data_IF_822734400138
#
_entry.id   IF_822734400138
#
_cell.length_a   1.000
_cell.length_b   1.000
_cell.length_c   1.000
_cell.angle_alpha   90.00
_cell.angle_beta   90.00
_cell.angle_gamma   90.00
#
_symmetry.space_group_name_H-M   'P 1'
#
loop_
_entity.id
_entity.type
_entity.pdbx_description
1 polymer ?
#
# COMPACT_ATOMS: atom_id res chain seq x y z
N UNK A 1 3.89 -1.29 16.27
CA UNK A 1 4.58 -2.37 15.38
C UNK A 1 6.51 -2.29 15.78
N UNK A 2 6.68 -3.33 16.10
CA UNK A 2 7.95 -3.68 16.55
C UNK A 2 8.79 -4.13 15.49
N UNK A 3 9.41 -3.17 14.84
CA UNK A 3 10.27 -3.56 13.57
C UNK A 3 11.74 -4.09 14.31
N UNK A 4 12.25 -5.53 14.21
CA UNK A 4 13.23 -6.59 14.35
C UNK A 4 13.98 -6.83 13.04
N UNK A 5 15.00 -6.65 13.06
CA UNK A 5 16.32 -7.63 12.22
C UNK A 5 16.56 -8.75 12.31
N UNK A 6 16.03 -9.64 12.03
CA UNK A 6 16.37 -11.33 11.95
C UNK A 6 17.55 -11.54 11.29
N UNK A 7 18.66 -11.74 11.20
CA UNK A 7 20.23 -12.71 10.87
C UNK A 7 20.28 -14.01 10.93
N UNK A 8 19.99 -14.67 10.29
CA UNK A 8 19.97 -16.18 10.19
C UNK A 8 20.43 -16.48 8.96
N UNK A 9 21.91 -17.69 9.10
CA UNK A 9 22.53 -18.41 7.81
C UNK A 9 22.95 -16.88 6.78
N UNK A 10 23.27 -15.92 7.46
CA UNK A 10 24.01 -14.54 6.69
C UNK A 10 22.32 -13.81 5.53
N UNK A 11 21.36 -14.31 5.55
CA UNK A 11 20.10 -14.07 5.41
C UNK A 11 19.50 -12.62 6.06
N UNK A 12 19.32 -11.29 6.41
CA UNK A 12 18.83 -10.45 6.90
C UNK A 12 17.67 -10.26 6.70
N UNK A 13 16.21 -10.54 7.74
CA UNK A 13 14.59 -10.33 7.63
C UNK A 13 14.31 -9.30 8.46
N UNK A 14 13.78 -8.62 7.75
CA UNK A 14 13.16 -7.08 8.71
C UNK A 14 11.42 -7.49 9.34
N UNK A 15 11.34 -8.14 10.17
CA UNK A 15 10.20 -8.52 10.63
C UNK A 15 9.48 -7.11 11.21
N UNK A 16 8.55 -6.59 10.95
CA UNK A 16 7.27 -5.86 10.88
C UNK A 16 6.09 -6.74 11.59
N UNK A 17 5.89 -6.84 12.96
CA UNK A 17 4.92 -7.73 13.38
C UNK A 17 4.22 -7.40 14.98
N UNK A 18 3.35 -7.06 15.11
CA UNK A 18 2.97 -6.90 16.78
C UNK A 18 2.81 -8.11 17.19
N UNK A 19 3.47 -8.11 18.84
CA UNK A 19 3.51 -9.12 19.38
C UNK A 19 2.40 -10.02 19.72
N UNK A 20 1.19 -9.35 19.61
CA UNK A 20 0.11 -10.43 19.49
C UNK A 20 0.43 -11.95 18.26
N UNK A 21 0.42 -11.42 16.93
CA UNK A 21 1.06 -12.04 15.67
C UNK A 21 2.07 -12.85 16.66
N UNK A 22 3.36 -12.59 16.81
CA UNK A 22 3.81 -13.72 18.26
C UNK A 22 3.47 -15.18 18.83
N UNK A 23 2.38 -14.39 19.54
CA UNK A 23 1.54 -15.31 20.60
C UNK A 23 0.57 -15.79 19.51
N UNK A 24 -0.10 -15.29 18.69
CA UNK A 24 -1.19 -16.20 17.93
C UNK A 24 0.37 -17.26 17.41
N UNK A 25 1.20 -16.93 16.51
CA UNK A 25 2.55 -18.12 16.28
C UNK A 25 2.53 -18.80 17.08
N UNK A 26 2.57 -18.49 18.09
CA UNK A 26 3.47 -19.22 19.74
C UNK A 26 2.45 -20.48 19.93
N UNK A 27 1.03 -20.37 19.94
CA UNK A 27 0.03 -21.14 20.28
C UNK A 27 0.05 -22.33 19.34
N UNK A 28 -0.25 -21.73 17.78
CA UNK A 28 -0.07 -22.34 16.77
C UNK A 28 0.85 -23.65 16.49
N UNK A 29 2.12 -22.98 16.88
CA UNK A 29 3.40 -24.25 17.37
C UNK A 29 3.33 -24.89 18.32
N UNK A 30 3.35 -24.75 19.45
CA UNK A 30 3.11 -25.05 20.55
C UNK A 30 1.69 -26.55 20.47
N UNK A 31 1.17 -26.10 19.50
CA UNK A 31 -0.44 -26.95 19.67
C UNK A 31 0.17 -28.39 18.65
N UNK A 32 0.82 -28.01 17.68
CA UNK A 32 1.76 -28.91 16.49
C UNK A 32 2.99 -29.56 17.43
N UNK A 33 3.91 -28.71 17.81
CA UNK A 33 5.25 -29.29 18.34
C UNK A 33 5.36 -30.02 19.65
N UNK A 34 4.52 -29.17 21.04
CA UNK A 34 4.24 -29.62 21.81
C UNK A 34 5.48 -29.95 22.61
N UNK A 35 6.05 -31.19 23.38
CA UNK A 35 7.47 -31.00 23.84
C UNK A 35 8.73 -30.52 23.30
N UNK A 36 8.22 -30.61 22.31
CA UNK A 36 9.79 -30.49 21.22
C UNK A 36 9.66 -29.40 20.95
N UNK A 37 8.94 -28.19 21.34
CA UNK A 37 8.85 -26.67 21.44
C UNK A 37 9.56 -26.11 22.67
N UNK A 38 10.89 -26.12 22.45
CA UNK A 38 11.87 -25.58 24.15
C UNK A 38 11.35 -24.21 24.39
N UNK A 39 11.24 -23.86 23.44
CA UNK A 39 11.43 -21.94 23.22
C UNK A 39 10.37 -21.56 23.79
N UNK A 40 10.57 -20.36 24.98
CA UNK A 40 9.41 -19.48 25.28
C UNK A 40 9.46 -18.19 24.80
N UNK A 41 8.30 -17.80 24.55
CA UNK A 41 7.59 -16.36 24.67
C UNK A 41 7.93 -15.20 25.70
N UNK A 42 7.99 -14.10 25.37
CA UNK A 42 8.45 -13.03 26.53
C UNK A 42 6.63 -12.90 26.85
N UNK A 43 6.67 -12.49 28.22
CA UNK A 43 5.93 -12.02 29.05
C UNK A 43 4.79 -11.32 28.61
N UNK A 44 3.44 -11.39 28.47
CA UNK A 44 2.51 -10.06 28.16
C UNK A 44 2.43 -9.36 29.37
N UNK A 45 2.65 -8.10 28.98
CA UNK A 45 3.20 -6.77 29.57
C UNK A 45 1.60 -6.02 29.75
N UNK A 46 0.81 -5.69 29.92
CA UNK A 46 -0.75 -4.98 29.88
C UNK A 46 0.12 -3.60 30.55
N UNK A 47 0.54 -3.32 31.41
CA UNK A 47 1.06 -1.78 32.19
C UNK A 47 2.38 -1.58 31.54
N UNK A 48 3.32 -0.18 30.99
CA UNK A 48 4.37 0.40 31.08
C UNK A 48 4.20 0.11 29.04
N UNK A 49 3.45 -0.52 28.47
CA UNK A 49 4.05 -1.31 27.33
C UNK A 49 4.95 -0.65 26.60
N UNK A 50 4.37 0.98 26.29
CA UNK A 50 5.18 1.64 26.10
C UNK A 50 6.40 2.43 26.07
N UNK A 51 7.18 1.99 27.46
CA UNK A 51 8.09 1.83 27.94
C UNK A 51 9.42 2.02 26.93
N UNK A 52 10.35 2.86 26.57
CA UNK A 52 11.29 2.57 25.38
C UNK A 52 12.05 1.26 26.12
N UNK A 53 12.22 1.16 27.00
CA UNK A 53 12.95 0.01 28.07
C UNK A 53 12.64 -1.42 27.91
N UNK A 54 11.76 -1.25 28.10
CA UNK A 54 10.36 -1.98 27.64
C UNK A 54 10.53 -3.12 26.46
N UNK A 55 9.83 -1.68 25.49
CA UNK A 55 9.77 -2.22 24.21
C UNK A 55 11.45 -2.80 23.80
N UNK A 56 13.28 -2.17 23.77
CA UNK A 56 14.09 -2.80 23.88
C UNK A 56 13.98 -4.23 24.48
N UNK A 57 13.38 -4.51 25.94
CA UNK A 57 13.90 -5.68 26.29
C UNK A 57 13.09 -6.51 25.42
N UNK A 58 11.70 -6.24 25.25
CA UNK A 58 10.71 -7.39 24.47
C UNK A 58 11.09 -7.32 23.17
N UNK A 59 11.92 -6.51 22.55
CA UNK A 59 12.98 -6.86 21.03
C UNK A 59 13.53 -8.15 21.23
N UNK A 60 14.68 -7.51 22.43
CA UNK A 60 15.42 -8.77 22.49
C UNK A 60 14.90 -10.21 22.63
N UNK A 61 14.05 -10.06 23.35
CA UNK A 61 13.26 -11.52 24.19
C UNK A 61 13.03 -12.07 22.47
N UNK A 62 12.42 -11.18 21.48
CA UNK A 62 11.36 -11.50 20.33
C UNK A 62 12.50 -12.34 19.69
N UNK A 63 13.82 -11.80 19.40
CA UNK A 63 14.62 -12.33 18.80
C UNK A 63 15.42 -14.03 19.16
N UNK A 64 15.87 -13.56 20.26
CA UNK A 64 16.06 -14.87 21.04
C UNK A 64 14.60 -16.27 21.02
N UNK A 65 13.59 -15.18 21.29
CA UNK A 65 12.89 -16.67 20.69
C UNK A 65 12.33 -17.03 19.49
N UNK A 66 12.74 -16.04 18.20
CA UNK A 66 13.11 -16.50 16.64
C UNK A 66 14.62 -17.35 16.80
N UNK A 67 15.47 -17.01 17.24
CA UNK A 67 16.84 -17.92 16.91
C UNK A 67 16.66 -19.44 17.36
N UNK A 68 15.57 -19.57 19.00
CA UNK A 68 15.56 -20.55 19.41
C UNK A 68 14.67 -21.57 18.75
N UNK A 69 13.66 -20.80 17.66
CA UNK A 69 12.36 -21.49 16.60
C UNK A 69 13.24 -21.86 15.55
N UNK A 70 14.41 -21.13 15.10
CA UNK A 70 14.90 -22.03 13.73
C UNK A 70 15.63 -23.18 14.25
N UNK A 71 16.35 -23.41 15.61
CA UNK A 71 16.77 -24.35 15.67
C UNK A 71 16.05 -25.58 15.78
N UNK A 72 14.97 -25.67 15.86
CA UNK A 72 13.88 -26.61 16.07
C UNK A 72 13.49 -27.53 14.91
N UNK A 73 14.05 -28.72 14.43
CA UNK A 73 13.69 -29.76 13.48
C UNK A 73 12.79 -29.75 12.67
N UNK A 74 12.50 -29.66 11.65
CA UNK A 74 11.07 -29.73 11.09
C UNK A 74 10.09 -28.26 11.22
N UNK A 75 10.63 -27.18 11.40
CA UNK A 75 10.04 -25.97 12.30
C UNK A 75 9.69 -25.34 11.16
N UNK A 76 10.48 -25.47 10.06
CA UNK A 76 10.61 -24.62 8.86
C UNK A 76 9.75 -25.08 7.53
N UNK A 77 8.46 -26.61 7.84
CA UNK A 77 7.91 -26.83 7.38
C UNK A 77 6.70 -26.89 7.37
N UNK A 78 6.41 -25.77 8.58
CA UNK A 78 5.07 -25.84 9.36
C UNK A 78 4.73 -24.70 8.05
N UNK A 79 3.31 -24.40 8.24
CA UNK A 79 2.57 -23.30 7.64
C UNK A 79 2.08 -22.28 8.00
N UNK A 80 2.39 -22.13 9.34
CA UNK A 80 2.05 -21.39 10.30
C UNK A 80 2.77 -20.26 10.32
N UNK A 81 4.26 -21.25 10.21
CA UNK A 81 6.02 -20.23 9.86
C UNK A 81 6.25 -20.18 8.77
N UNK A 82 5.88 -21.09 7.81
CA UNK A 82 5.81 -19.90 6.51
C UNK A 82 5.59 -18.85 6.12
N UNK A 83 3.86 -19.19 6.56
CA UNK A 83 2.81 -17.66 6.36
C UNK A 83 3.48 -16.47 7.33
N UNK A 84 3.63 -16.83 8.49
CA UNK A 84 4.20 -15.86 9.18
C UNK A 84 5.67 -14.80 8.67
N UNK A 85 6.62 -15.64 7.94
CA UNK A 85 7.59 -15.29 6.89
C UNK A 85 7.74 -14.45 5.94
N UNK A 86 6.03 -15.42 5.16
CA UNK A 86 6.20 -14.61 3.98
C UNK A 86 5.61 -13.28 3.60
N UNK A 87 5.07 -12.42 4.92
CA UNK A 87 4.34 -11.16 5.25
C UNK A 87 5.66 -10.42 5.34
N UNK A 88 6.83 -10.60 5.87
CA UNK A 88 7.95 -10.51 5.87
C UNK A 88 8.45 -9.45 5.00
N UNK A 89 8.81 -10.83 3.38
CA UNK A 89 8.71 -10.19 2.53
C UNK A 89 8.13 -9.42 1.78
N UNK A 90 6.56 -9.35 1.98
CA UNK A 90 5.49 -8.08 1.48
C UNK A 90 6.10 -6.79 2.00
N UNK A 91 6.16 -6.81 3.31
CA UNK A 91 6.72 -5.63 3.87
C UNK A 91 8.13 -4.39 3.68
N UNK A 92 9.13 -5.37 3.42
CA UNK A 92 9.75 -5.29 2.79
C UNK A 92 9.80 -4.73 1.74
N UNK A 93 9.30 -5.50 0.69
CA UNK A 93 9.02 -4.73 -1.22
C UNK A 93 8.29 -3.69 -1.05
N UNK A 94 7.49 -3.13 -0.01
CA UNK A 94 6.81 -1.67 0.28
C UNK A 94 7.68 -1.04 0.76
N UNK A 95 8.55 -1.21 1.99
CA UNK A 95 10.08 -0.41 2.42
C UNK A 95 10.74 0.04 1.07
N UNK A 96 11.36 -1.18 0.43
CA UNK A 96 11.73 -0.85 -0.58
C UNK A 96 11.36 0.25 -1.89
N UNK A 97 9.83 -0.19 -2.05
CA UNK A 97 9.17 1.06 -3.19
C UNK A 97 9.12 2.19 -2.09
N UNK A 98 9.08 2.43 -1.11
CA UNK A 98 8.78 3.96 -0.23
C UNK A 98 10.47 4.66 -0.36
N UNK A 99 10.87 3.45 0.02
CA UNK A 99 12.82 4.04 0.19
C UNK A 99 12.74 4.73 -1.50
N UNK A 100 12.87 3.71 -2.11
CA UNK A 100 13.02 4.04 -3.74
C UNK A 100 12.28 5.31 -4.20
N UNK A 101 11.09 5.32 -4.00
CA UNK A 101 10.52 6.72 -4.21
C UNK A 101 10.98 8.04 -3.35
N UNK A 102 11.48 7.75 -2.40
CA UNK A 102 12.04 9.16 -1.37
C UNK A 102 12.44 10.11 -2.57
N UNK A 103 13.53 9.20 -3.69
CA UNK A 103 14.19 10.16 -4.14
C UNK A 103 13.54 10.59 -5.29
N UNK A 104 12.62 9.75 -6.04
CA UNK A 104 11.73 9.99 -7.07
C UNK A 104 10.78 11.37 -6.94
N UNK A 105 10.22 11.20 -5.85
CA UNK A 105 9.30 12.43 -5.46
C UNK A 105 9.57 13.88 -6.00
N UNK A 106 8.68 14.02 -6.95
CA UNK A 106 8.65 15.56 -7.23
C UNK A 106 7.88 16.55 -6.18
N UNK A 107 9.24 17.14 -5.87
CA UNK A 107 8.38 18.01 -4.74
C UNK A 107 7.79 19.47 -5.28
N UNK A 108 6.52 19.03 -4.79
CA UNK A 108 5.40 19.81 -5.26
C UNK A 108 5.14 21.07 -4.47
N UNK A 109 6.13 21.14 -3.67
CA UNK A 109 5.85 22.09 -2.51
C UNK A 109 7.16 23.43 -2.81
N UNK A 110 8.07 23.21 -3.59
CA UNK A 110 8.83 24.02 -4.15
C UNK A 110 7.79 24.44 -6.03
N UNK A 111 7.14 25.61 -5.67
CA UNK A 111 6.84 26.40 -6.68
C UNK A 111 8.30 27.11 -7.55
N UNK A 112 8.30 26.44 -8.45
CA UNK A 112 9.57 26.80 -9.10
C UNK A 112 9.53 28.66 -9.38
N UNK A 113 10.69 29.24 -8.79
CA UNK A 113 11.05 30.53 -9.21
C UNK A 113 10.47 30.65 -10.52
N UNK A 114 10.13 31.87 -10.54
CA UNK A 114 9.24 31.70 -11.80
C UNK A 114 10.38 32.52 -12.51
N UNK A 115 10.98 31.57 -13.76
CA UNK A 115 11.57 31.54 -14.73
C UNK A 115 11.26 33.29 -15.34
N UNK A 116 12.30 33.69 -15.36
CA UNK A 116 12.29 35.10 -15.75
C UNK A 116 11.42 34.88 -17.22
N UNK A 117 10.76 35.96 -18.02
CA UNK A 117 9.72 35.23 -18.82
C UNK A 117 10.61 35.12 -20.32
N UNK A 118 11.29 35.72 -20.79
CA UNK A 118 12.76 35.79 -21.60
C UNK A 118 13.08 33.73 -21.33
N UNK A 119 13.62 33.62 -20.16
CA UNK A 119 13.62 31.76 -19.80
C UNK A 119 12.64 30.96 -20.55
N UNK A 120 11.29 31.45 -19.97
CA UNK A 120 10.38 30.94 -20.57
C UNK A 120 9.95 30.57 -21.39
N UNK A 121 9.93 31.41 -22.21
CA UNK A 121 9.67 31.84 -23.73
C UNK A 121 10.77 30.67 -25.00
N UNK A 122 12.06 30.81 -23.89
CA UNK A 122 13.71 30.46 -24.68
C UNK A 122 13.06 28.77 -24.48
N UNK A 123 12.54 28.32 -23.08
CA UNK A 123 12.59 26.53 -22.99
C UNK A 123 11.52 26.89 -23.77
N UNK A 124 10.25 26.84 -23.95
CA UNK A 124 8.83 27.10 -24.86
C UNK A 124 9.22 27.05 -26.26
N UNK A 125 10.15 27.71 -26.41
CA UNK A 125 10.34 27.66 -28.35
C UNK A 125 11.74 26.48 -28.58
N UNK A 126 12.30 26.30 -27.08
CA UNK A 126 13.13 24.92 -27.44
C UNK A 126 12.18 23.65 -27.94
N UNK A 127 11.09 23.20 -27.15
CA UNK A 127 10.50 22.19 -26.73
C UNK A 127 9.29 22.67 -28.72
N UNK A 128 8.87 23.13 -28.86
CA UNK A 128 8.13 23.55 -30.30
C UNK A 128 9.09 23.23 -31.20
N UNK A 129 10.77 23.86 -31.16
CA UNK A 129 11.33 23.52 -32.43
C UNK A 129 11.79 21.75 -32.27
N UNK A 130 11.75 21.19 -30.99
CA UNK A 130 12.00 20.22 -31.58
C UNK A 130 11.05 19.01 -31.88
N UNK A 131 9.49 19.36 -30.83
CA UNK A 131 8.42 18.98 -31.92
C UNK A 131 8.61 19.20 -33.63
N UNK A 132 8.73 20.32 -33.75
CA UNK A 132 8.88 20.57 -35.34
C UNK A 132 9.99 19.55 -36.31
N UNK A 133 10.94 19.53 -35.54
CA UNK A 133 11.96 18.80 -35.89
C UNK A 133 11.50 17.15 -36.26
N UNK A 134 11.16 17.01 -34.92
CA UNK A 134 10.56 15.88 -35.01
C UNK A 134 9.22 15.29 -36.10
N UNK A 135 8.56 16.51 -36.38
CA UNK A 135 7.23 15.85 -37.21
C UNK A 135 7.54 16.21 -38.43
N UNK A 136 9.00 16.02 -39.15
CA UNK A 136 9.55 16.11 -40.28
C UNK A 136 9.94 14.82 -41.06
N UNK A 137 10.26 13.74 -40.39
CA UNK A 137 10.47 12.16 -40.45
C UNK A 137 8.98 10.98 -40.31
N UNK A 138 7.71 11.52 -40.98
CA UNK A 138 6.87 10.63 -41.18
C UNK A 138 6.47 10.82 -42.00
N UNK A 139 7.07 10.09 -43.51
CA UNK A 139 6.30 9.38 -44.76
C UNK A 139 5.96 8.12 -44.23
N UNK A 140 5.18 7.56 -44.57
CA UNK A 140 4.41 6.23 -44.87
C UNK A 140 2.85 5.62 -43.88
N UNK A 141 1.86 6.14 -44.52
CA UNK A 141 0.27 5.69 -44.29
C UNK A 141 -0.23 5.32 -43.24
N UNK A 142 -1.76 5.08 -43.11
CA UNK A 142 -2.59 6.02 -43.53
C UNK A 142 -3.31 6.61 -42.25
N UNK A 143 -3.76 7.90 -42.27
CA UNK A 143 -4.59 8.63 -42.06
C UNK A 143 -5.84 8.56 -41.71
N UNK A 144 -6.41 7.12 -40.59
CA UNK A 144 -7.82 7.16 -40.09
C UNK A 144 -8.48 8.38 -38.88
N UNK A 145 -7.98 9.67 -39.36
CA UNK A 145 -8.96 10.30 -38.88
C UNK A 145 -9.13 11.66 -39.70
N UNK A 146 -10.32 11.90 -40.55
CA UNK A 146 -10.80 12.75 -41.48
C UNK A 146 -10.04 14.16 -41.27
N UNK A 147 -9.60 14.80 -42.08
CA UNK A 147 -9.31 16.20 -42.22
C UNK A 147 -10.51 16.60 -42.13
N UNK A 148 -10.94 17.68 -41.45
CA UNK A 148 -12.20 18.66 -41.59
C UNK A 148 -11.10 19.65 -42.00
N UNK A 149 -11.36 20.23 -42.72
CA UNK A 149 -10.58 21.57 -43.84
C UNK A 149 -10.39 22.88 -42.37
N UNK A 150 -9.31 23.04 -41.84
CA UNK A 150 -9.20 24.49 -41.21
C UNK A 150 -8.85 25.41 -41.93
N UNK A 151 -10.42 26.14 -42.58
CA UNK A 151 -10.48 27.65 -42.60
C UNK A 151 -10.41 28.36 -41.96
N UNK A 152 -9.43 29.36 -41.88
CA UNK A 152 -8.89 30.15 -40.71
C UNK A 152 -10.15 30.97 -40.73
N UNK A 153 -10.87 30.84 -40.12
CA UNK A 153 -12.08 31.81 -38.93
C UNK A 153 -11.98 31.80 -38.08
N UNK A 154 -11.84 33.02 -37.34
CA UNK A 154 -11.70 32.69 -35.73
C UNK A 154 -12.98 32.62 -35.10
N UNK A 155 -12.78 31.44 -34.48
CA UNK A 155 -14.66 31.32 -33.50
C UNK A 155 -13.91 30.74 -32.38
N UNK A 156 -13.86 31.16 -31.06
CA UNK A 156 -13.78 30.56 -29.62
C UNK A 156 -14.33 29.19 -29.93
N UNK A 157 -13.94 27.77 -29.56
CA UNK A 157 -14.20 27.00 -29.73
C UNK A 157 -14.88 26.72 -28.15
N UNK A 158 -16.59 26.29 -28.68
CA UNK A 158 -17.20 26.39 -27.75
C UNK A 158 -16.85 25.66 -26.14
N UNK A 159 -16.70 25.56 -24.69
CA UNK A 159 -16.24 24.46 -23.70
C UNK A 159 -17.43 23.46 -24.06
N UNK A 160 -18.55 23.69 -24.80
CA UNK A 160 -19.80 22.89 -25.10
C UNK A 160 -19.44 21.17 -25.84
N UNK A 161 -18.41 21.31 -26.34
CA UNK A 161 -17.78 20.24 -27.42
C UNK A 161 -17.13 19.40 -26.77
N UNK A 162 -16.16 20.28 -25.79
CA UNK A 162 -16.03 18.66 -24.66
C UNK A 162 -16.64 18.04 -23.11
N UNK A 163 -17.57 19.26 -23.06
CA UNK A 163 -18.59 18.60 -22.18
C UNK A 163 -19.82 17.68 -23.06
N UNK A 164 -19.80 17.73 -24.08
CA UNK A 164 -20.29 16.78 -24.81
C UNK A 164 -19.98 15.34 -24.93
N UNK A 165 -18.78 15.81 -25.25
CA UNK A 165 -18.00 14.23 -24.90
C UNK A 165 -17.56 13.60 -23.69
N UNK A 166 -17.16 14.14 -22.72
CA UNK A 166 -17.28 13.71 -21.35
C UNK A 166 -18.83 13.36 -20.75
N UNK A 167 -19.84 14.14 -21.30
CA UNK A 167 -21.27 13.51 -20.90
C UNK A 167 -21.66 12.04 -21.56
N UNK A 168 -21.35 12.26 -23.11
CA UNK A 168 -21.84 10.82 -23.05
C UNK A 168 -20.51 9.60 -23.09
N UNK A 169 -19.72 10.06 -22.04
CA UNK A 169 -18.57 9.26 -21.88
C UNK A 169 -19.01 8.54 -20.59
N UNK A 170 -19.56 9.48 -19.49
CA UNK A 170 -20.13 9.36 -18.54
C UNK A 170 -21.66 8.31 -17.93
N UNK A 171 -22.10 8.59 -19.68
CA UNK A 171 -23.50 8.13 -20.18
C UNK A 171 -23.51 6.03 -20.14
N UNK A 172 -21.84 5.79 -21.02
CA UNK A 172 -21.21 4.65 -21.65
C UNK A 172 -21.21 4.00 -20.38
N UNK A 173 -20.40 4.72 -19.72
CA UNK A 173 -20.32 3.78 -18.10
C UNK A 173 -21.39 3.87 -16.77
N UNK A 174 -22.28 4.35 -17.18
CA UNK A 174 -23.26 4.52 -15.66
C UNK A 174 -23.94 2.83 -16.71
N UNK A 175 -24.13 3.05 -18.27
CA UNK A 175 -24.99 1.85 -18.61
C UNK A 175 -24.08 0.95 -18.67
N UNK A 176 -23.13 0.60 -18.83
CA UNK A 176 -22.15 -0.73 -18.16
C UNK A 176 -22.07 -1.19 -16.70
N UNK A 177 -22.33 -0.45 -15.75
CA UNK A 177 -22.31 -0.47 -14.46
C UNK A 177 -23.40 -1.44 -14.07
N UNK A 178 -24.67 -0.65 -14.75
CA UNK A 178 -25.95 -1.01 -14.72
C UNK A 178 -26.47 -2.18 -14.54
N UNK A 179 -25.64 -2.92 -15.54
CA UNK A 179 -25.74 -4.14 -16.02
C UNK A 179 -25.09 -5.41 -15.87
N UNK A 180 -24.14 -4.87 -14.69
CA UNK A 180 -23.13 -5.58 -13.94
C UNK A 180 -23.02 -5.96 -12.72
N UNK A 181 -24.21 -4.84 -11.81
CA UNK A 181 -24.40 -4.85 -10.29
C UNK A 181 -25.63 -4.91 -10.19
N UNK A 182 -26.09 -6.77 -9.83
CA UNK A 182 -27.15 -7.14 -9.11
C UNK A 182 -26.88 -7.27 -7.43
N UNK A 183 -26.99 -6.16 -6.95
CA UNK A 183 -26.39 -6.27 -5.46
C UNK A 183 -27.23 -7.07 -4.95
N UNK A 184 -27.23 -8.18 -4.75
CA UNK A 184 -28.08 -9.49 -3.67
C UNK A 184 -28.43 -8.57 -2.77
N UNK A 185 -29.46 -8.21 -2.23
CA UNK A 185 -30.64 -7.92 -0.91
C UNK A 185 -30.07 -8.10 0.24
N UNK A 186 -29.65 -6.91 0.66
CA UNK A 186 -28.68 -7.79 2.18
C UNK A 186 -29.72 -9.04 2.83
N UNK A 187 -28.65 -9.95 3.45
CA UNK A 187 -30.02 -10.75 4.20
C UNK A 187 -30.13 -10.35 5.84
N UNK A 188 -31.34 -10.20 6.33
CA UNK A 188 -31.53 -9.55 7.29
C UNK A 188 -30.55 -10.11 8.54
N UNK A 189 -29.60 -11.44 8.09
CA UNK A 189 -29.03 -12.09 9.43
C UNK A 189 -27.67 -11.78 9.47
N UNK A 190 -27.13 -9.94 9.08
CA UNK A 190 -26.11 -9.69 9.13
C UNK A 190 -26.32 -8.58 9.92
N UNK A 191 -27.35 -8.47 10.55
CA UNK A 191 -27.43 -7.53 11.39
C UNK A 191 -26.50 -7.66 12.63
N UNK A 192 -25.38 -7.11 13.28
CA UNK A 192 -24.53 -7.22 13.88
C UNK A 192 -25.71 -6.66 15.93
N UNK A 193 -26.11 -7.57 16.68
CA UNK A 193 -26.61 -6.68 18.04
C UNK A 193 -25.68 -6.79 18.58
N UNK A 194 -25.34 -5.68 18.91
CA UNK A 194 -24.49 -5.12 19.78
C UNK A 194 -25.40 -4.56 21.08
N UNK A 195 -24.94 -5.61 22.17
CA UNK A 195 -25.84 -5.73 23.74
C UNK A 195 -25.67 -4.62 24.08
N UNK A 196 -26.66 -3.95 24.98
CA UNK A 196 -26.33 -2.92 25.46
C UNK A 196 -25.46 -2.80 26.55
N UNK A 197 -24.96 -1.58 27.00
CA UNK A 197 -23.95 -1.82 27.65
C UNK A 197 -24.32 -2.35 29.03
N UNK A 198 -23.60 -3.03 29.74
CA UNK A 198 -23.99 -3.30 30.75
C UNK A 198 -23.65 -2.07 32.72
N UNK A 199 -24.86 -1.73 32.86
CA UNK A 199 -24.47 -0.55 33.49
C UNK A 199 -23.94 -1.23 34.47
N UNK A 200 -23.27 -0.35 35.41
CA UNK A 200 -22.87 -0.80 36.79
C UNK A 200 -23.60 -0.61 38.05
N UNK A 201 -23.77 -1.83 38.63
CA UNK A 201 -24.50 -1.70 39.83
C UNK A 201 -23.79 -0.84 40.62
N UNK A 202 -24.14 0.08 40.97
CA UNK A 202 -23.59 1.07 41.97
C UNK A 202 -24.33 0.75 43.39
N UNK A 203 -23.50 -0.13 44.09
CA UNK A 203 -23.86 -0.58 45.36
C UNK A 203 -23.25 0.44 46.26
N UNK A 204 -25.21 0.77 46.80
CA UNK A 204 -25.19 1.66 48.32
C UNK A 204 -23.82 2.51 49.09
N UNK A 205 -23.85 3.57 49.27
CA UNK A 205 -23.78 4.23 50.93
C UNK A 205 -24.86 4.91 51.17
#
# INVERSE_FOLDING_TARGET
MTCEQISCSGVVWLISRRFSDFDQLHCKLESVFHDSLTVRLPEKQWFGRFDPNFISKRQAGLQLYLDGLLQVPGILDDRSLQHFFEHISETDRWQLIVEKAEHALIDISEVPEPLEVDQARQKRAEVLAAYAATSSEADGVPNALKTAPASLDTVPVPHAATSQYLAALHDRLDKSLCSKQTIAVPNDDLIAFMPPPVDTIVAAH
#
